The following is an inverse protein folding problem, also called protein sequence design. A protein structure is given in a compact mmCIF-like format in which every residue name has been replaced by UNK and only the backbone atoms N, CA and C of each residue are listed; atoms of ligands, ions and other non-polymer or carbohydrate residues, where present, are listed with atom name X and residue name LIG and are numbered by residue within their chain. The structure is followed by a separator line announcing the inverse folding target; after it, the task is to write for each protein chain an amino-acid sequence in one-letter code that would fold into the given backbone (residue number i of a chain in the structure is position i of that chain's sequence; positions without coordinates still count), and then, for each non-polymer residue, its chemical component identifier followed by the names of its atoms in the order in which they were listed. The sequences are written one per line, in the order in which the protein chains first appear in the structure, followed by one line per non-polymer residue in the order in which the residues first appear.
data_IF_349877200556
#
_entry.id   IF_349877200556
#
_cell.length_a   1.000
_cell.length_b   1.000
_cell.length_c   1.000
_cell.angle_alpha   90.00
_cell.angle_beta   90.00
_cell.angle_gamma   90.00
#
_symmetry.space_group_name_H-M   'P 1'
#
loop_
_entity.id
_entity.type
_entity.pdbx_description
1 polymer ?
#
# COMPACT_ATOMS: atom_id res chain seq x y z
N UNK A 1 43.14 -57.36 -31.58
CA UNK A 1 44.38 -56.29 -32.19
C UNK A 1 43.66 -55.07 -32.94
N UNK A 2 44.01 -54.01 -32.79
CA UNK A 2 43.91 -52.79 -33.06
C UNK A 2 42.43 -52.32 -32.68
N UNK A 3 42.06 -50.99 -33.21
CA UNK A 3 42.80 -49.74 -33.25
C UNK A 3 42.27 -48.41 -32.51
N UNK A 4 42.59 -47.39 -31.64
CA UNK A 4 42.07 -46.58 -31.59
C UNK A 4 42.25 -45.22 -32.64
N UNK A 5 41.85 -44.63 -32.92
CA UNK A 5 42.22 -42.82 -32.08
C UNK A 5 40.71 -41.74 -31.67
N UNK A 6 41.24 -40.77 -30.83
CA UNK A 6 40.31 -39.74 -30.34
C UNK A 6 39.60 -38.82 -31.32
N UNK A 7 38.28 -38.55 -30.72
CA UNK A 7 38.50 -36.43 -30.61
C UNK A 7 36.78 -36.43 -29.53
N UNK A 8 37.43 -36.06 -28.45
CA UNK A 8 37.26 -34.54 -28.33
C UNK A 8 35.91 -33.78 -28.78
N UNK A 9 34.99 -33.62 -27.96
CA UNK A 9 34.56 -32.59 -27.66
C UNK A 9 33.14 -32.34 -26.86
N UNK A 10 34.07 -32.27 -25.92
CA UNK A 10 33.38 -32.24 -24.18
C UNK A 10 32.85 -30.18 -24.55
N UNK A 11 31.51 -30.51 -24.86
CA UNK A 11 31.12 -28.64 -25.42
C UNK A 11 30.49 -28.73 -23.57
N UNK A 12 31.52 -28.41 -22.80
CA UNK A 12 30.96 -27.60 -21.20
C UNK A 12 30.50 -26.45 -21.52
N UNK A 13 29.05 -26.19 -21.78
CA UNK A 13 28.16 -25.28 -21.78
C UNK A 13 28.51 -24.76 -20.01
N UNK A 14 29.40 -23.69 -19.73
CA UNK A 14 29.51 -23.27 -18.57
C UNK A 14 28.47 -22.06 -19.05
N UNK A 15 27.32 -22.36 -18.27
CA UNK A 15 25.70 -21.33 -18.09
C UNK A 15 26.78 -20.66 -16.89
N UNK A 16 26.99 -19.73 -17.13
CA UNK A 16 27.83 -18.22 -16.22
C UNK A 16 26.36 -18.18 -15.98
N UNK A 17 25.45 -18.66 -14.94
CA UNK A 17 24.13 -18.09 -14.12
C UNK A 17 25.05 -17.03 -13.27
N UNK A 18 25.02 -15.48 -14.11
CA UNK A 18 24.82 -14.48 -13.11
C UNK A 18 23.41 -14.47 -12.23
N UNK A 19 24.20 -14.05 -11.06
CA UNK A 19 23.05 -13.57 -9.69
C UNK A 19 22.60 -12.47 -10.68
N UNK A 20 20.88 -12.70 -10.76
CA UNK A 20 20.18 -11.48 -11.31
C UNK A 20 19.84 -11.06 -9.60
N UNK A 21 20.63 -10.52 -9.10
CA UNK A 21 20.47 -9.90 -7.68
C UNK A 21 19.05 -9.25 -7.98
N UNK A 22 18.08 -9.59 -7.69
CA UNK A 22 16.61 -9.00 -8.09
C UNK A 22 16.60 -7.53 -6.64
N UNK A 23 17.22 -6.84 -6.91
CA UNK A 23 17.12 -5.46 -6.09
C UNK A 23 15.80 -5.25 -6.55
N UNK A 24 14.62 -5.64 -5.87
CA UNK A 24 13.42 -5.01 -6.14
C UNK A 24 13.75 -3.41 -5.70
N UNK A 25 14.45 -2.48 -5.97
CA UNK A 25 14.44 -1.31 -5.37
C UNK A 25 13.07 -0.83 -5.59
N UNK A 26 12.45 -0.69 -4.53
CA UNK A 26 11.25 -0.15 -4.80
C UNK A 26 11.51 1.12 -4.59
N UNK A 27 10.76 2.02 -5.73
CA UNK A 27 10.85 3.35 -5.85
C UNK A 27 10.67 4.56 -4.81
N UNK A 28 12.16 5.28 -4.51
CA UNK A 28 12.04 6.30 -3.72
C UNK A 28 11.10 7.32 -4.05
N UNK A 29 10.95 8.26 -2.83
CA UNK A 29 10.14 9.45 -3.78
C UNK A 29 9.99 10.01 -4.83
N UNK A 30 11.23 10.30 -4.84
CA UNK A 30 11.53 11.13 -6.68
C UNK A 30 11.38 10.12 -7.88
N UNK A 31 11.56 8.62 -7.32
CA UNK A 31 11.64 8.04 -8.61
C UNK A 31 10.00 7.80 -8.86
N UNK A 32 9.22 8.17 -7.75
CA UNK A 32 7.49 8.39 -8.04
C UNK A 32 7.21 9.46 -9.22
N UNK A 33 5.65 8.75 -10.49
CA UNK A 33 5.80 9.54 -11.66
C UNK A 33 4.53 10.38 -10.78
N UNK A 34 4.24 11.58 -11.63
CA UNK A 34 3.96 12.95 -10.85
C UNK A 34 2.36 12.43 -10.13
N UNK A 35 1.79 11.91 -10.98
CA UNK A 35 0.28 11.68 -10.41
C UNK A 35 0.57 10.88 -9.40
N UNK A 36 1.13 9.95 -9.35
CA UNK A 36 1.69 9.37 -7.61
C UNK A 36 2.20 10.21 -6.82
N UNK A 37 3.28 10.83 -7.02
CA UNK A 37 3.79 12.23 -6.18
C UNK A 37 2.73 13.12 -5.50
N UNK A 38 1.63 12.96 -6.18
CA UNK A 38 0.22 14.06 -6.12
C UNK A 38 -0.68 13.82 -5.04
N UNK A 39 -0.83 12.23 -5.34
CA UNK A 39 -1.48 11.57 -4.86
C UNK A 39 -0.90 11.15 -2.97
N UNK A 40 0.18 10.99 -2.83
CA UNK A 40 0.89 10.68 -2.21
C UNK A 40 1.26 11.20 -0.93
N UNK A 41 1.42 13.00 -1.84
CA UNK A 41 1.80 13.75 -1.11
C UNK A 41 1.80 13.66 0.59
N UNK A 42 0.91 13.63 1.17
CA UNK A 42 0.81 13.51 2.78
C UNK A 42 2.02 12.45 3.47
N UNK A 43 2.27 11.64 2.39
CA UNK A 43 3.47 10.23 2.91
C UNK A 43 4.80 10.73 2.12
N UNK A 44 5.33 11.48 2.04
CA UNK A 44 6.09 12.10 1.53
C UNK A 44 7.61 12.00 2.30
N UNK A 45 7.10 12.36 3.82
CA UNK A 45 8.18 12.15 4.49
C UNK A 45 8.24 10.72 5.04
N UNK A 46 7.68 10.23 5.30
CA UNK A 46 7.91 8.66 5.83
C UNK A 46 8.11 7.50 4.42
N UNK A 47 7.82 8.29 3.16
CA UNK A 47 7.83 7.30 1.66
C UNK A 47 9.04 6.33 1.84
N UNK A 48 10.23 7.18 1.73
CA UNK A 48 11.64 6.80 2.01
C UNK A 48 11.68 5.11 2.97
N UNK A 49 11.39 5.48 4.11
CA UNK A 49 11.31 4.59 5.16
C UNK A 49 10.39 3.74 5.35
N UNK A 50 9.47 3.56 4.35
CA UNK A 50 8.25 2.05 4.50
C UNK A 50 9.10 1.62 3.94
N UNK A 51 8.81 0.12 4.88
CA UNK A 51 8.70 -1.12 3.93
C UNK A 51 7.95 -1.57 2.44
N UNK A 52 8.85 -2.50 2.14
CA UNK A 52 7.85 -2.60 0.53
C UNK A 52 6.79 -3.04 0.52
N UNK A 53 6.47 -3.59 1.35
CA UNK A 53 4.54 -4.11 1.36
C UNK A 53 3.67 -2.91 1.91
N UNK A 54 3.87 -1.78 2.41
CA UNK A 54 3.55 -0.78 2.73
C UNK A 54 3.36 0.00 1.09
N UNK A 55 4.60 0.26 0.56
CA UNK A 55 5.13 1.03 -0.55
C UNK A 55 3.92 0.47 -1.98
N UNK A 56 4.29 -1.02 -1.67
CA UNK A 56 3.56 -1.74 -2.26
C UNK A 56 1.30 -1.16 -2.53
N UNK A 57 1.13 -1.37 -1.26
CA UNK A 57 -0.12 -0.82 -0.96
C UNK A 57 -0.28 0.44 -1.56
N UNK A 58 0.37 1.18 -0.70
CA UNK A 58 0.05 2.94 -1.19
C UNK A 58 0.00 3.09 -2.83
N UNK A 59 1.02 2.20 -3.91
CA UNK A 59 0.76 2.51 -5.36
C UNK A 59 -0.37 2.11 -5.00
N UNK A 60 -0.58 1.25 -4.90
CA UNK A 60 -2.22 0.18 -5.33
C UNK A 60 -3.42 1.06 -4.86
N UNK A 61 -3.66 1.95 -4.02
CA UNK A 61 -4.13 3.20 -3.91
C UNK A 61 -4.10 4.47 -4.94
N UNK A 62 -2.91 4.41 -5.24
CA UNK A 62 -2.49 5.93 -5.46
C UNK A 62 -2.99 5.57 -7.21
N UNK A 63 -2.94 4.16 -7.86
CA UNK A 63 -3.35 3.88 -9.29
C UNK A 63 -5.31 4.01 -9.41
N UNK A 64 -6.23 3.61 -7.80
CA UNK A 64 -7.89 3.63 -7.98
C UNK A 64 -7.94 5.37 -7.78
N UNK A 65 -6.99 6.04 -7.55
CA UNK A 65 -7.70 6.87 -6.93
C UNK A 65 -8.22 8.01 -8.12
N UNK A 66 -7.89 8.43 -9.48
CA UNK A 66 -8.66 9.00 -10.17
C UNK A 66 -9.95 8.55 -10.67
N UNK A 67 -10.14 7.10 -10.11
CA UNK A 67 -12.11 6.44 -10.33
C UNK A 67 -12.63 6.39 -8.79
N UNK A 68 -12.37 7.48 -7.89
CA UNK A 68 -12.94 7.85 -6.63
C UNK A 68 -13.72 8.77 -7.07
N UNK A 69 -14.51 9.10 -6.12
CA UNK A 69 -15.46 10.67 -6.10
C UNK A 69 -14.82 11.79 -5.41
N UNK A 70 -14.84 13.12 -5.83
CA UNK A 70 -13.98 13.98 -5.07
C UNK A 70 -13.89 13.28 -3.23
N UNK A 71 -15.04 13.23 -2.99
CA UNK A 71 -14.94 13.61 -1.56
C UNK A 71 -14.00 12.09 -0.77
N UNK A 72 -14.03 10.85 -1.48
CA UNK A 72 -13.51 9.98 -1.52
C UNK A 72 -12.16 9.76 -1.84
N UNK A 73 -11.60 10.68 -2.38
CA UNK A 73 -10.28 11.25 -2.79
C UNK A 73 -9.76 12.42 -1.32
N UNK A 74 -10.73 13.36 -1.51
CA UNK A 74 -10.09 14.16 -0.17
C UNK A 74 -10.33 13.19 1.15
N UNK A 75 -10.99 12.72 1.43
CA UNK A 75 -10.92 11.80 2.99
C UNK A 75 -9.87 10.64 2.92
N UNK A 76 -9.32 10.14 1.57
CA UNK A 76 -8.06 8.88 1.70
C UNK A 76 -6.72 9.97 1.53
N UNK A 77 -6.86 11.25 0.81
CA UNK A 77 -5.56 12.15 1.72
C UNK A 77 -5.47 12.85 3.02
N UNK A 78 -6.76 13.00 3.63
CA UNK A 78 -7.21 13.40 4.88
C UNK A 78 -6.17 12.00 5.91
N UNK A 79 -6.82 11.07 5.94
CA UNK A 79 -6.32 10.01 6.66
C UNK A 79 -4.86 8.80 6.45
N UNK A 80 -4.34 9.58 5.35
CA UNK A 80 -3.62 8.77 4.73
C UNK A 80 -2.16 8.22 5.73
N UNK A 81 -1.83 9.34 6.36
CA UNK A 81 -0.79 9.54 7.53
C UNK A 81 -1.18 8.37 8.68
N UNK A 82 -2.51 9.06 9.26
CA UNK A 82 -3.18 7.94 10.10
C UNK A 82 -3.60 6.15 9.73
N UNK A 83 -3.82 5.89 8.45
CA UNK A 83 -3.81 4.27 7.94
C UNK A 83 -2.18 4.18 7.80
N UNK A 84 -1.25 5.04 7.44
CA UNK A 84 -0.42 4.46 7.50
C UNK A 84 0.55 3.94 8.95
N UNK A 85 -0.16 4.90 10.27
CA UNK A 85 0.38 4.86 11.55
C UNK A 85 -0.08 3.40 12.34
N UNK A 86 -1.22 2.76 11.33
CA UNK A 86 -2.17 2.32 11.89
C UNK A 86 -1.13 0.49 12.17
N UNK A 87 -1.08 -0.31 13.42
CA UNK A 87 -0.45 -1.40 13.85
C UNK A 87 -1.36 -2.64 13.28
N UNK A 88 -0.74 -3.98 12.92
CA UNK A 88 -1.92 -5.10 12.43
C UNK A 88 -2.81 -5.22 13.03
N UNK A 89 -2.81 -5.13 15.05
CA UNK A 89 -3.70 -5.40 15.77
C UNK A 89 -4.63 -4.32 15.83
N UNK A 90 -4.39 -3.05 15.18
CA UNK A 90 -5.38 -2.10 15.33
C UNK A 90 -6.22 -2.28 13.83
N UNK A 91 -5.28 -2.51 12.97
CA UNK A 91 -5.96 -2.78 11.59
C UNK A 91 -6.55 -3.95 11.89
N UNK A 92 -6.52 -5.38 12.15
CA UNK A 92 -7.63 -6.49 12.58
C UNK A 92 -8.92 -6.04 13.18
N UNK A 93 -8.90 -4.72 14.43
CA UNK A 93 -10.14 -4.89 14.98
C UNK A 93 -10.85 -3.69 14.31
N UNK A 94 -10.06 -2.93 13.60
CA UNK A 94 -11.20 -2.09 11.89
C UNK A 94 -11.81 -2.97 11.23
N UNK A 95 -11.02 -3.90 10.80
CA UNK A 95 -12.19 -4.70 9.88
C UNK A 95 -12.72 -5.28 10.42
N UNK A 96 -13.27 -6.10 11.78
CA UNK A 96 -13.73 -6.63 12.50
C UNK A 96 -15.10 -5.90 13.27
N UNK A 97 -14.83 -4.20 13.13
CA UNK A 97 -16.00 -3.68 13.20
C UNK A 97 -16.68 -3.03 12.15
N UNK A 98 -15.37 -2.77 10.91
CA UNK A 98 -16.41 -2.70 9.50
C UNK A 98 -17.01 -3.99 9.41
N UNK A 99 -16.96 -5.13 9.44
CA UNK A 99 -17.73 -6.54 8.96
C UNK A 99 -19.31 -6.37 10.15
N UNK A 100 -18.57 -6.09 11.23
CA UNK A 100 -20.18 -5.90 12.20
C UNK A 100 -21.38 -4.89 11.91
N UNK A 101 -20.58 -3.69 11.35
CA UNK A 101 -21.19 -2.91 10.95
C UNK A 101 -22.24 -3.21 9.84
N UNK A 102 -21.22 -3.66 8.24
CA UNK A 102 -21.60 -4.12 7.35
C UNK A 102 -22.82 -4.87 7.49
N UNK A 103 -23.04 -5.79 8.85
CA UNK A 103 -24.12 -6.55 8.79
C UNK A 103 -25.67 -6.07 9.63
N UNK A 104 -25.18 -4.75 10.25
CA UNK A 104 -26.89 -4.15 10.36
C UNK A 104 -27.27 -3.61 9.66
N UNK A 105 -28.72 -3.41 9.67
CA UNK A 105 -29.80 -2.94 8.83
C UNK A 105 -29.47 -1.69 8.76
N UNK A 106 -29.88 -1.10 7.21
CA UNK A 106 -29.54 0.13 6.57
C UNK A 106 -29.76 1.28 7.72
N UNK A 107 -30.88 0.75 7.84
CA UNK A 107 -31.39 2.35 9.22
C UNK A 107 -30.18 2.09 10.48
N UNK A 108 -29.44 1.45 10.64
CA UNK A 108 -28.34 1.54 11.76
C UNK A 108 -27.29 1.96 11.29
N UNK A 109 -27.06 1.52 10.22
CA UNK A 109 -25.89 2.18 9.57
C UNK A 109 -25.91 3.73 9.30
N UNK A 110 -27.25 3.89 9.02
CA UNK A 110 -27.48 5.42 8.54
C UNK A 110 -27.27 6.33 10.13
N UNK A 111 -28.01 5.53 10.75
CA UNK A 111 -27.63 6.17 12.41
C UNK A 111 -26.19 6.52 12.49
N UNK A 112 -25.36 5.27 12.75
CA UNK A 112 -23.79 5.38 12.79
C UNK A 112 -23.16 6.75 12.06
N UNK A 113 -23.77 6.70 10.11
CA UNK A 113 -23.16 7.77 9.66
C UNK A 113 -23.50 9.44 10.41
N UNK A 114 -24.75 9.48 10.42
CA UNK A 114 -25.19 10.79 11.31
C UNK A 114 -24.34 11.12 12.48
N UNK A 115 -24.02 10.15 13.62
CA UNK A 115 -23.12 10.63 14.50
C UNK A 115 -21.65 10.83 14.19
N UNK A 116 -21.27 10.21 13.26
CA UNK A 116 -19.87 10.12 12.88
C UNK A 116 -19.75 11.45 12.01
N UNK A 117 -20.47 12.34 11.14
CA UNK A 117 -20.93 13.76 10.40
C UNK A 117 -20.72 14.35 11.39
N UNK A 118 -21.83 14.36 12.50
CA UNK A 118 -21.76 15.04 13.66
C UNK A 118 -20.55 15.74 14.42
N UNK A 119 -19.56 14.41 14.62
CA UNK A 119 -18.51 13.90 15.18
C UNK A 119 -17.27 14.61 14.46
N UNK A 120 -17.64 14.75 13.01
CA UNK A 120 -16.43 15.65 12.49
C UNK A 120 -16.78 16.83 11.89
N UNK A 121 -18.15 17.35 12.41
CA UNK A 121 -18.27 19.41 12.92
C UNK A 121 -17.54 19.33 13.81
N UNK A 122 -17.28 18.73 14.91
CA UNK A 122 -16.57 19.55 16.29
C UNK A 122 -15.30 19.71 15.43
N UNK A 123 -14.66 21.20 16.43
CA UNK A 123 -13.39 21.34 16.00
C UNK A 123 -12.18 20.55 16.72
N UNK A 124 -11.14 20.79 15.94
CA UNK A 124 -10.53 19.24 16.64
C UNK A 124 -9.72 19.75 17.56
N UNK A 125 -9.62 20.93 18.37
CA UNK A 125 -9.67 21.24 19.70
C UNK A 125 -10.16 20.76 20.46
N UNK A 126 -11.53 20.79 20.56
CA UNK A 126 -12.71 20.22 21.16
C UNK A 126 -13.12 18.53 20.57
N UNK A 127 -11.99 17.88 20.10
CA UNK A 127 -12.34 16.52 19.57
C UNK A 127 -11.15 15.88 20.46
N UNK A 128 -11.40 16.01 21.53
CA UNK A 128 -10.79 14.92 22.75
C UNK A 128 -10.28 13.94 22.22
N UNK A 129 -9.35 13.52 21.94
CA UNK A 129 -8.58 12.63 21.18
C UNK A 129 -8.75 11.31 22.34
N UNK A 130 -8.71 9.92 22.21
CA UNK A 130 -8.03 9.37 22.86
C UNK A 130 -6.63 8.56 22.24
#
# INVERSE_FOLDING_TARGET
MARSPLAVAFWLCMSLSAPALSESSQPVWNGLNPQQREVLAPLAQEWDSMDATKKKKWLGIAKRYPGMTPSEQHRTQLQMRDWYSLTPEQRELVREKYKTIKKLPPDKRQEIKQKWRDYEQIPEDQRGGK
#
